data_IF_992088475404
#
_entry.id   IF_992088475404
#
_cell.length_a   1.000
_cell.length_b   1.000
_cell.length_c   1.000
_cell.angle_alpha   90.00
_cell.angle_beta   90.00
_cell.angle_gamma   90.00
#
_symmetry.space_group_name_H-M   'P 1'
#
loop_
_entity.id
_entity.type
_entity.pdbx_description
1 polymer ?
#
# COMPACT_ATOMS: atom_id res chain seq x y z
N UNK A 1 -19.50 1.80 -5.76
CA UNK A 1 -19.51 0.63 -6.22
C UNK A 1 -21.21 0.66 -6.95
N UNK A 2 -22.10 0.86 -6.43
CA UNK A 2 -23.36 1.34 -7.23
C UNK A 2 -23.26 2.27 -8.61
N UNK A 3 -22.74 3.58 -8.51
CA UNK A 3 -22.44 4.05 -9.89
C UNK A 3 -21.38 3.17 -10.91
N UNK A 4 -20.56 2.07 -10.55
CA UNK A 4 -20.68 1.52 -11.72
C UNK A 4 -20.62 0.17 -11.81
N UNK A 5 -21.75 -0.34 -11.14
CA UNK A 5 -22.74 -1.35 -11.33
C UNK A 5 -21.67 -2.97 -10.11
N UNK A 6 -21.10 -2.73 -9.67
CA UNK A 6 -20.26 -3.67 -8.69
C UNK A 6 -20.16 -3.91 -7.32
N UNK A 7 -21.94 -3.89 -6.85
CA UNK A 7 -22.38 -3.95 -5.80
C UNK A 7 -21.67 -5.36 -5.51
N UNK A 8 -22.09 -6.26 -6.50
CA UNK A 8 -22.13 -7.59 -6.18
C UNK A 8 -20.41 -8.24 -5.75
N UNK A 9 -19.56 -7.10 -6.42
CA UNK A 9 -18.39 -7.46 -6.39
C UNK A 9 -17.65 -6.98 -5.12
N UNK A 10 -17.53 -5.43 -4.77
CA UNK A 10 -17.07 -4.32 -3.74
C UNK A 10 -17.57 -4.52 -2.80
N UNK A 11 -17.46 -4.95 -1.65
CA UNK A 11 -18.37 -4.63 -0.93
C UNK A 11 -17.25 -3.67 0.40
N UNK A 12 -18.06 -2.21 0.71
CA UNK A 12 -17.41 -1.16 1.14
C UNK A 12 -17.85 -1.54 3.21
N UNK A 13 -16.84 -1.77 3.81
CA UNK A 13 -16.84 -1.74 5.37
C UNK A 13 -16.34 -0.55 6.05
N UNK A 14 -17.05 0.33 7.14
CA UNK A 14 -16.43 1.39 8.10
C UNK A 14 -16.10 0.32 8.95
N UNK A 15 -15.01 0.51 9.29
CA UNK A 15 -14.26 -0.14 10.29
C UNK A 15 -12.91 0.52 10.97
N UNK A 16 -12.79 0.60 12.16
CA UNK A 16 -11.06 0.96 12.91
C UNK A 16 -10.38 -0.26 12.73
N UNK A 17 -9.41 -0.33 12.24
CA UNK A 17 -8.40 -1.20 11.68
C UNK A 17 -7.34 -1.58 13.11
N UNK A 18 -8.18 -0.93 14.19
CA UNK A 18 -7.11 -0.92 15.31
C UNK A 18 -7.82 -2.06 16.09
N UNK A 19 -9.16 -1.76 15.49
CA UNK A 19 -10.35 -3.62 16.63
C UNK A 19 -10.48 -4.46 15.72
N UNK A 20 -10.09 -5.43 15.66
CA UNK A 20 -9.99 -6.66 15.05
C UNK A 20 -11.34 -7.25 14.95
N UNK A 21 -11.95 -6.89 15.74
CA UNK A 21 -13.42 -7.20 15.64
C UNK A 21 -14.47 -6.35 14.94
N UNK A 22 -14.06 -5.41 14.72
CA UNK A 22 -14.92 -4.67 13.44
C UNK A 22 -14.62 -4.99 12.49
N UNK A 23 -13.52 -5.88 12.43
CA UNK A 23 -13.30 -6.15 10.47
C UNK A 23 -13.98 -7.50 10.04
N UNK A 24 -14.05 -7.59 8.83
CA UNK A 24 -14.39 -8.67 8.44
C UNK A 24 -14.08 -10.44 8.89
N UNK A 25 -14.70 -11.33 8.80
CA UNK A 25 -14.12 -13.23 9.27
C UNK A 25 -12.90 -12.83 9.24
N UNK A 26 -11.90 -13.04 10.19
CA UNK A 26 -10.32 -13.27 9.86
C UNK A 26 -10.08 -14.79 8.98
N UNK A 27 -8.84 -14.71 8.19
CA UNK A 27 -8.40 -15.92 7.63
C UNK A 27 -9.58 -16.08 6.50
N UNK A 28 -10.47 -15.17 5.88
CA UNK A 28 -11.18 -15.52 4.86
C UNK A 28 -10.60 -14.82 3.40
N UNK A 29 -9.55 -14.02 3.20
CA UNK A 29 -8.47 -13.19 1.98
C UNK A 29 -7.49 -14.09 1.58
N UNK A 30 -7.58 -14.01 0.31
CA UNK A 30 -5.90 -14.20 0.15
C UNK A 30 -4.94 -13.20 -0.09
N UNK A 31 -5.71 -12.19 -0.66
CA UNK A 31 -5.40 -11.02 -0.88
C UNK A 31 -5.61 -9.44 -0.04
N UNK A 32 -4.30 -9.02 0.93
CA UNK A 32 -4.74 -7.75 1.38
C UNK A 32 -4.15 -6.99 0.92
N UNK A 33 -4.34 -5.66 -0.04
CA UNK A 33 -3.37 -4.43 0.03
C UNK A 33 -3.87 -2.88 0.57
N UNK A 34 -2.56 -2.60 0.61
CA UNK A 34 -2.54 -0.72 1.77
C UNK A 34 -1.44 -0.20 1.00
N UNK A 35 -2.19 1.05 1.17
CA UNK A 35 -1.53 2.63 0.42
C UNK A 35 -1.27 3.37 1.98
N UNK A 36 -0.91 2.79 2.84
CA UNK A 36 -1.03 3.92 4.36
C UNK A 36 -0.42 5.14 4.15
N UNK A 37 -0.92 5.94 4.36
CA UNK A 37 -0.27 7.73 4.75
C UNK A 37 1.23 7.56 5.31
N UNK A 38 1.61 8.40 4.27
CA UNK A 38 3.47 8.80 4.35
C UNK A 38 3.42 9.50 5.69
N UNK A 39 2.64 10.18 6.44
CA UNK A 39 3.31 10.88 7.57
C UNK A 39 4.08 9.90 8.75
N UNK A 40 4.89 10.71 9.10
CA UNK A 40 5.79 10.16 10.44
C UNK A 40 5.07 10.64 11.42
N UNK A 41 4.54 10.04 12.47
CA UNK A 41 4.98 10.98 13.63
C UNK A 41 6.16 11.44 14.48
N UNK A 42 5.80 12.48 14.67
CA UNK A 42 7.01 13.26 14.98
C UNK A 42 7.85 14.58 14.51
N UNK A 43 7.84 14.20 13.28
CA UNK A 43 8.76 15.03 12.41
C UNK A 43 8.07 15.57 10.96
N UNK A 44 7.24 16.91 11.46
CA UNK A 44 7.01 17.61 10.53
C UNK A 44 6.67 19.01 11.45
N UNK A 45 7.12 19.87 10.25
CA UNK A 45 7.33 21.62 11.25
C UNK A 45 5.81 21.77 11.04
N UNK A 46 4.97 22.28 11.71
CA UNK A 46 4.26 22.66 12.30
C UNK A 46 3.21 23.88 11.49
N UNK A 47 2.52 23.39 10.58
CA UNK A 47 1.76 24.32 9.73
C UNK A 47 0.31 24.18 10.60
N UNK A 48 0.25 25.70 11.35
CA UNK A 48 -1.29 25.57 11.93
C UNK A 48 -2.31 26.05 11.27
N UNK A 49 -3.00 25.07 10.36
CA UNK A 49 -4.25 24.92 9.86
C UNK A 49 -5.25 23.97 10.31
N UNK A 50 -6.46 23.93 10.52
CA UNK A 50 -7.70 23.48 11.03
C UNK A 50 -7.75 21.83 10.19
N UNK A 51 -6.98 21.82 9.13
CA UNK A 51 -7.19 20.68 8.39
C UNK A 51 -6.26 19.68 8.91
N UNK A 52 -5.21 20.58 9.89
CA UNK A 52 -3.76 19.47 10.68
C UNK A 52 -4.86 18.74 11.92
N UNK A 53 -5.50 19.75 12.47
CA UNK A 53 -6.23 19.08 13.55
C UNK A 53 -6.93 17.73 13.12
N UNK A 54 -7.49 18.04 12.37
CA UNK A 54 -8.44 16.66 11.69
C UNK A 54 -7.23 15.36 11.39
N UNK A 55 -6.11 15.77 10.87
CA UNK A 55 -5.28 14.77 10.63
C UNK A 55 -4.25 14.59 12.02
N UNK A 56 -4.51 15.28 13.07
CA UNK A 56 -4.23 14.83 14.37
C UNK A 56 -4.75 13.38 15.11
N UNK A 57 -5.95 13.75 14.88
CA UNK A 57 -7.28 12.90 15.68
C UNK A 57 -7.37 11.37 14.51
N UNK A 58 -6.51 11.66 13.19
CA UNK A 58 -6.80 10.36 12.28
C UNK A 58 -5.27 9.57 12.60
N UNK A 59 -4.66 9.77 13.01
CA UNK A 59 -2.90 9.32 13.52
C UNK A 59 -3.49 8.43 14.17
N UNK A 60 -4.23 7.69 14.60
CA UNK A 60 -4.40 6.47 15.63
C UNK A 60 -4.01 5.20 14.62
N UNK A 61 -3.41 5.11 13.44
CA UNK A 61 -3.17 3.45 12.86
C UNK A 61 -1.99 4.16 12.69
N UNK A 62 -1.09 3.10 13.74
CA UNK A 62 0.48 2.92 12.36
C UNK A 62 0.42 1.50 11.88
N UNK A 63 1.89 1.61 11.19
CA UNK A 63 2.32 0.71 10.15
C UNK A 63 2.00 -0.95 10.98
N UNK A 64 2.16 -0.71 12.17
CA UNK A 64 2.13 -2.32 12.73
C UNK A 64 0.33 -3.00 12.91
N UNK A 65 -0.22 -1.87 13.34
CA UNK A 65 -1.88 -1.82 13.50
C UNK A 65 -2.26 -2.63 11.93
N UNK A 66 -1.99 -1.76 10.96
CA UNK A 66 -1.90 -2.26 9.50
C UNK A 66 -1.64 -3.39 9.14
N UNK A 67 -0.15 -4.06 9.46
CA UNK A 67 0.37 -5.25 9.35
C UNK A 67 -0.31 -6.41 10.72
N UNK A 68 -0.84 -6.01 11.64
CA UNK A 68 -1.79 -7.11 12.19
C UNK A 68 -2.89 -7.41 11.64
N UNK A 69 -3.85 -6.34 11.53
CA UNK A 69 -4.72 -6.31 10.60
C UNK A 69 -4.82 -7.07 9.34
N UNK A 70 -3.68 -6.30 8.34
CA UNK A 70 -3.85 -7.53 7.45
C UNK A 70 -3.26 -8.92 7.78
N UNK A 71 -3.09 -9.13 8.76
CA UNK A 71 -2.42 -10.90 9.00
C UNK A 71 -3.39 -11.59 9.81
N UNK A 72 -4.76 -10.73 10.05
CA UNK A 72 -5.95 -11.10 11.02
C UNK A 72 -6.64 -11.57 9.68
N UNK A 73 -7.03 -11.13 8.30
CA UNK A 73 -7.50 -10.80 7.20
C UNK A 73 -7.31 -12.48 6.48
N UNK A 74 -5.88 -12.27 6.64
CA UNK A 74 -5.27 -13.19 5.52
C UNK A 74 -5.49 -14.39 5.89
N UNK A 75 -5.67 -15.56 5.00
CA UNK A 75 -5.94 -17.26 4.81
C UNK A 75 -4.13 -17.36 5.05
N UNK A 76 -3.87 -18.06 5.92
CA UNK A 76 -2.26 -19.20 5.60
C UNK A 76 -1.90 -19.35 4.39
N UNK A 77 -0.56 -18.33 3.70
CA UNK A 77 0.17 -18.40 2.87
C UNK A 77 -0.76 -17.29 1.85
N UNK A 78 -1.86 -16.73 2.62
CA UNK A 78 -2.12 -15.38 1.83
C UNK A 78 -1.10 -14.04 1.88
N UNK A 79 -0.72 -13.18 0.61
CA UNK A 79 -0.29 -12.14 0.73
C UNK A 79 -0.86 -10.77 1.18
N UNK A 80 -0.10 -10.06 1.54
CA UNK A 80 -0.14 -8.32 2.42
C UNK A 80 0.64 -7.91 1.06
N UNK A 81 0.02 -7.02 0.30
CA UNK A 81 1.03 -5.81 -0.09
C UNK A 81 0.90 -4.89 0.38
N UNK A 82 2.09 -4.07 0.36
CA UNK A 82 2.34 -2.41 0.61
C UNK A 82 3.18 -1.84 0.31
N UNK A 83 2.24 -0.73 -0.34
CA UNK A 83 3.96 0.63 -0.80
C UNK A 83 3.49 1.76 0.82
N UNK A 84 5.22 2.25 0.20
CA UNK A 84 5.67 3.26 1.06
C UNK A 84 6.62 4.05 0.42
N UNK A 85 7.00 5.12 1.22
CA UNK A 85 8.39 5.22 0.83
C UNK A 85 9.64 4.58 1.63
N UNK A 86 10.89 4.86 0.74
CA UNK A 86 12.35 4.06 1.07
C UNK A 86 12.83 4.28 2.14
N UNK A 87 12.52 5.31 2.93
CA UNK A 87 12.60 5.61 3.90
C UNK A 87 12.13 4.72 5.47
N UNK A 88 11.07 4.08 5.16
CA UNK A 88 10.16 3.43 5.76
C UNK A 88 10.20 2.07 5.67
N UNK A 89 11.17 1.73 5.24
CA UNK A 89 11.55 -0.06 4.52
C UNK A 89 11.59 -0.76 5.78
N UNK A 90 12.65 -0.42 6.81
CA UNK A 90 13.15 -1.03 7.56
C UNK A 90 11.41 -0.78 9.05
N UNK A 91 11.81 -0.13 9.14
CA UNK A 91 9.62 -0.14 9.76
C UNK A 91 8.82 -1.03 9.24
N UNK A 92 8.99 -0.55 8.34
CA UNK A 92 7.66 -1.90 7.61
C UNK A 92 8.04 -3.17 7.39
N UNK A 93 9.17 -3.87 7.46
CA UNK A 93 9.77 -4.87 7.42
C UNK A 93 9.28 -5.67 8.76
N UNK A 94 9.65 -4.47 9.43
CA UNK A 94 9.98 -5.64 11.13
C UNK A 94 8.11 -5.30 11.55
N UNK A 95 7.54 -4.36 11.36
CA UNK A 95 6.18 -4.55 11.81
C UNK A 95 5.41 -5.80 10.64
N UNK A 96 5.89 -6.13 9.68
CA UNK A 96 5.76 -7.26 9.10
C UNK A 96 5.89 -8.49 9.73
N UNK A 97 7.09 -8.71 10.06
CA UNK A 97 7.76 -9.81 10.66
C UNK A 97 6.72 -10.16 12.06
N UNK A 98 6.88 -9.07 13.00
CA UNK A 98 6.38 -8.78 14.07
C UNK A 98 4.64 -9.48 14.27
N UNK A 99 4.16 -9.30 13.28
CA UNK A 99 2.54 -9.56 12.92
C UNK A 99 2.62 -11.04 11.73
N UNK A 100 3.87 -11.78 11.61
CA UNK A 100 3.58 -13.20 10.96
C UNK A 100 3.61 -13.15 9.68
N UNK A 101 3.81 -12.18 8.96
CA UNK A 101 3.96 -11.48 7.71
C UNK A 101 5.46 -11.55 7.44
N UNK A 102 5.69 -12.44 6.78
CA UNK A 102 7.10 -12.49 6.29
C UNK A 102 7.21 -11.78 4.87
N UNK A 103 8.04 -10.70 4.45
CA UNK A 103 8.74 -10.09 3.32
C UNK A 103 9.29 -10.94 2.40
N UNK A 104 8.56 -11.21 1.00
CA UNK A 104 9.23 -11.79 -0.07
C UNK A 104 9.41 -11.49 -1.13
N UNK A 105 9.16 -10.31 -1.78
CA UNK A 105 9.20 -9.77 -2.90
C UNK A 105 9.43 -8.06 -2.30
N UNK A 106 10.65 -7.61 -3.31
CA UNK A 106 10.60 -6.15 -2.81
C UNK A 106 10.94 -5.74 -4.10
N UNK A 107 9.97 -4.50 -4.87
CA UNK A 107 10.72 -3.77 -5.55
C UNK A 107 10.47 -2.37 -5.43
N UNK A 108 11.60 -1.53 -5.85
CA UNK A 108 11.99 -0.05 -5.70
C UNK A 108 10.68 0.28 -7.07
N UNK A 109 10.59 1.45 -7.08
CA UNK A 109 9.81 2.14 -8.08
C UNK A 109 10.57 3.63 -8.41
N UNK A 110 11.45 3.67 -9.10
CA UNK A 110 12.11 4.77 -10.34
C UNK A 110 11.47 6.22 -11.19
N UNK A 111 11.23 6.92 -11.00
CA UNK A 111 10.36 7.92 -12.32
C UNK A 111 11.49 7.50 -13.31
N UNK A 112 13.19 7.68 -13.45
CA UNK A 112 13.76 7.16 -14.25
C UNK A 112 14.40 5.90 -14.09
N UNK A 113 15.62 5.49 -14.73
CA UNK A 113 16.83 4.26 -14.09
C UNK A 113 17.83 5.06 -13.58
N UNK A 114 18.12 6.77 -13.68
CA UNK A 114 19.27 7.40 -13.02
C UNK A 114 18.33 7.63 -11.79
N UNK A 115 17.38 7.95 -11.50
CA UNK A 115 16.94 8.75 -10.09
C UNK A 115 16.50 7.91 -9.09
N UNK A 116 16.72 8.58 -8.11
CA UNK A 116 16.43 7.92 -6.75
C UNK A 116 15.38 7.35 -6.68
N UNK A 117 15.05 6.03 -6.18
CA UNK A 117 13.58 5.24 -5.85
C UNK A 117 13.11 6.18 -4.81
N UNK A 118 11.47 6.79 -5.36
CA UNK A 118 10.79 7.64 -4.56
C UNK A 118 9.38 6.22 -3.67
N UNK A 119 9.68 5.15 -4.01
CA UNK A 119 8.74 4.67 -3.62
C UNK A 119 8.99 2.82 -3.24
N UNK A 120 8.97 1.95 -3.13
CA UNK A 120 8.82 0.93 -2.58
C UNK A 120 7.32 0.06 -2.85
N UNK A 121 7.60 -0.81 -3.72
CA UNK A 121 6.31 -2.18 -3.28
C UNK A 121 6.92 -3.65 -2.48
N UNK A 122 6.16 -3.79 -1.48
CA UNK A 122 6.49 -5.16 -0.68
C UNK A 122 5.41 -6.10 -0.66
N UNK A 123 5.87 -7.36 -0.97
CA UNK A 123 4.42 -8.25 -1.04
C UNK A 123 5.46 -8.94 0.33
N UNK A 124 4.62 -9.33 1.59
CA UNK A 124 4.59 -10.60 2.51
C UNK A 124 4.07 -11.50 2.13
N UNK A 125 4.22 -12.95 2.83
CA UNK A 125 3.30 -13.77 2.84
C UNK A 125 2.92 -14.05 4.15
N UNK A 126 1.62 -14.34 4.44
CA UNK A 126 1.43 -14.92 6.00
C UNK A 126 2.31 -16.28 6.15
N UNK A 127 2.46 -16.20 7.36
CA UNK A 127 3.41 -17.54 7.78
C UNK A 127 4.42 -18.10 7.02
N UNK A 128 4.71 -17.43 5.77
CA UNK A 128 6.06 -17.35 4.86
C UNK A 128 7.09 -17.76 5.83
N UNK A 129 8.55 -18.17 5.19
CA UNK A 129 9.57 -18.64 5.53
C UNK A 129 10.91 -17.66 5.26
N UNK A 130 11.41 -17.28 5.83
CA UNK A 130 12.31 -15.89 5.24
C UNK A 130 13.03 -16.34 3.91
N UNK A 131 13.60 -15.68 3.20
CA UNK A 131 13.98 -15.51 1.86
C UNK A 131 13.33 -14.65 0.93
N UNK A 132 14.09 -13.41 1.10
CA UNK A 132 13.61 -12.07 0.57
C UNK A 132 14.03 -12.03 -1.18
N UNK A 133 13.29 -11.93 -2.08
CA UNK A 133 13.64 -11.95 -3.56
C UNK A 133 13.50 -9.95 -3.69
N UNK A 134 14.42 -9.50 -4.42
CA UNK A 134 14.36 -7.90 -4.53
C UNK A 134 14.53 -7.81 -6.26
N UNK A 135 13.69 -7.36 -6.77
CA UNK A 135 13.16 -7.41 -7.95
C UNK A 135 13.83 -5.70 -8.70
N UNK A 136 14.26 -6.14 -9.98
CA UNK A 136 14.60 -5.41 -10.79
C UNK A 136 13.58 -3.85 -10.53
N UNK A 137 13.77 -2.71 -10.34
CA UNK A 137 12.78 -1.60 -10.87
C UNK A 137 11.89 -1.23 -10.87
N UNK A 138 10.95 -0.27 -10.52
CA UNK A 138 9.67 -0.54 -12.02
C UNK A 138 10.18 1.23 -12.38
N UNK A 139 10.61 1.36 -13.09
CA UNK A 139 10.53 2.43 -14.00
C UNK A 139 8.92 2.95 -14.80
N UNK A 140 9.00 4.43 -13.94
CA UNK A 140 7.51 4.66 -14.13
C UNK A 140 7.88 5.93 -16.23
N UNK A 141 8.28 6.38 -16.30
CA UNK A 141 8.71 7.40 -17.54
C UNK A 141 9.53 6.78 -18.79
N UNK A 142 9.02 6.56 -19.63
CA UNK A 142 10.12 6.09 -21.15
C UNK A 142 9.57 7.31 -21.50
N UNK A 143 9.96 7.27 -23.05
CA UNK A 143 9.97 7.92 -24.21
C UNK A 143 8.33 8.37 -24.39
N UNK A 144 8.51 9.78 -24.33
CA UNK A 144 7.41 10.27 -24.52
C UNK A 144 5.93 10.41 -23.39
N UNK A 145 6.16 9.62 -22.46
CA UNK A 145 5.28 9.43 -21.62
C UNK A 145 5.52 8.18 -20.20
N UNK A 146 4.54 6.92 -20.36
CA UNK A 146 4.75 5.99 -19.46
C UNK A 146 5.58 5.14 -20.12
N UNK A 147 6.65 4.46 -19.42
CA UNK A 147 7.17 3.23 -19.53
C UNK A 147 6.39 2.17 -20.14
N UNK A 148 7.03 1.40 -21.19
CA UNK A 148 6.07 -0.26 -21.72
C UNK A 148 5.69 -0.83 -20.72
N UNK A 149 6.28 -0.77 -19.45
CA UNK A 149 5.95 -1.55 -17.87
C UNK A 149 4.65 -0.99 -17.02
N UNK A 150 4.59 0.21 -17.44
CA UNK A 150 3.26 1.28 -16.79
C UNK A 150 2.50 0.82 -17.35
N UNK A 151 2.83 1.68 -18.76
CA UNK A 151 1.65 0.83 -20.25
C UNK A 151 0.62 -0.16 -19.62
N UNK A 152 1.67 -1.43 -19.56
CA UNK A 152 1.06 -2.85 -19.26
C UNK A 152 0.18 -2.68 -18.03
N UNK A 153 0.76 -1.75 -16.88
CA UNK A 153 0.10 -2.47 -15.93
C UNK A 153 -1.68 -1.30 -15.65
N UNK A 154 -1.37 0.01 -16.37
CA UNK A 154 -2.50 0.86 -16.91
C UNK A 154 -3.05 0.45 -17.61
N UNK A 155 -3.20 -0.40 -18.43
CA UNK A 155 -4.25 -1.19 -19.76
C UNK A 155 -4.44 0.49 -20.48
N UNK A 156 -6.03 0.06 -20.85
CA UNK A 156 -6.56 0.86 -21.33
C UNK A 156 -7.24 2.07 -20.29
N UNK A 157 -6.06 2.26 -19.17
CA UNK A 157 -6.25 3.62 -18.36
C UNK A 157 -5.27 4.68 -18.92
N UNK A 158 -4.36 3.77 -19.31
CA UNK A 158 -2.72 4.47 -19.76
C UNK A 158 -3.20 6.25 -20.46
N UNK A 159 -4.19 5.81 -21.17
CA UNK A 159 -4.45 6.91 -22.42
C UNK A 159 -5.44 7.63 -21.69
N UNK A 160 -5.69 7.95 -21.01
CA UNK A 160 -6.57 9.05 -19.99
C UNK A 160 -6.41 10.28 -19.88
N UNK A 161 -6.34 11.41 -20.43
CA UNK A 161 -6.29 12.89 -20.19
C UNK A 161 -6.12 12.88 -18.53
N UNK A 162 -4.43 13.57 -18.40
CA UNK A 162 -4.25 13.59 -16.80
C UNK A 162 -5.23 14.54 -15.94
N UNK A 163 -5.86 15.12 -15.87
CA UNK A 163 -7.27 15.62 -15.24
C UNK A 163 -8.20 14.85 -14.85
N UNK A 164 -8.66 13.05 -15.73
CA UNK A 164 -8.75 12.05 -15.76
C UNK A 164 -8.83 10.87 -14.49
N UNK A 165 -6.97 11.00 -14.92
CA UNK A 165 -6.19 10.27 -13.98
C UNK A 165 -6.35 10.37 -12.91
N UNK A 166 -6.51 11.54 -12.66
CA UNK A 166 -6.36 12.67 -10.67
C UNK A 166 -7.43 12.10 -10.13
N UNK A 167 -8.71 11.58 -10.86
CA UNK A 167 -9.83 11.33 -10.20
C UNK A 167 -10.21 10.10 -9.85
N UNK A 168 -9.14 9.09 -10.02
CA UNK A 168 -9.06 7.42 -10.10
C UNK A 168 -7.45 7.10 -9.25
N UNK A 169 -6.92 7.92 -8.81
CA UNK A 169 -5.62 7.74 -8.15
C UNK A 169 -5.89 7.76 -6.62
#
# INVERSE_FOLDING_TARGET
AQENGLEGQVVPVLADLTDLSALPEGQSFDVVTCNPPYKIEGRGILSETDSDQIARHETACTIDDVCRAAAWLLKFGGRFCVCQRPERLPDVMEAMRRNGLEPKRLRMVQQRPDTAPWLFLLEGRRGGKPFLQVMPPLIVEGEGGFSPEMLRIYGKYANLPKEEQKKHG
#
